data_IF_162481741014
#
_entry.id   IF_162481741014
#
_cell.length_a   1.000
_cell.length_b   1.000
_cell.length_c   1.000
_cell.angle_alpha   90.00
_cell.angle_beta   90.00
_cell.angle_gamma   90.00
#
_symmetry.space_group_name_H-M   'P 1'
#
loop_
_entity.id
_entity.type
_entity.pdbx_description
1 polymer ?
#
# COMPACT_ATOMS: atom_id res chain seq x y z
N UNK A 1 14.96 27.53 -7.86
CA UNK A 1 13.80 26.68 -8.27
C UNK A 1 14.06 25.46 -9.03
N UNK A 2 15.06 25.13 -9.57
CA UNK A 2 15.57 23.81 -9.87
C UNK A 2 16.20 22.75 -9.24
N UNK A 3 16.60 22.97 -7.85
CA UNK A 3 16.90 21.98 -6.86
C UNK A 3 15.83 21.61 -6.08
N UNK A 4 14.63 22.34 -5.98
CA UNK A 4 13.13 22.29 -5.35
C UNK A 4 12.71 20.94 -6.63
N UNK A 5 12.77 21.25 -7.94
CA UNK A 5 11.41 20.67 -9.15
C UNK A 5 12.73 19.13 -8.77
N UNK A 6 13.94 19.33 -8.75
CA UNK A 6 14.27 17.67 -8.16
C UNK A 6 14.54 16.68 -7.23
N UNK A 7 13.93 17.84 -6.09
CA UNK A 7 13.55 17.13 -4.92
C UNK A 7 12.36 16.17 -5.08
N UNK A 8 11.37 17.15 -6.05
CA UNK A 8 9.84 17.38 -6.03
C UNK A 8 10.23 15.71 -7.25
N UNK A 9 10.91 16.04 -7.59
CA UNK A 9 11.49 14.63 -8.34
C UNK A 9 11.58 13.31 -8.15
N UNK A 10 12.55 13.71 -7.07
CA UNK A 10 13.40 12.63 -5.94
C UNK A 10 12.25 12.22 -5.33
N UNK A 11 10.93 13.10 -5.02
CA UNK A 11 9.85 12.51 -3.92
C UNK A 11 8.90 11.84 -4.75
N UNK A 12 8.66 12.08 -6.25
CA UNK A 12 7.85 11.73 -7.20
C UNK A 12 8.47 10.53 -7.40
N UNK A 13 8.06 9.43 -7.99
CA UNK A 13 7.84 8.48 -8.51
C UNK A 13 8.51 8.62 -10.17
N UNK A 14 9.29 8.34 -10.91
CA UNK A 14 9.31 8.28 -11.93
C UNK A 14 8.06 7.73 -12.58
N UNK A 15 7.22 8.70 -13.87
CA UNK A 15 5.86 8.14 -14.65
C UNK A 15 5.85 6.92 -14.50
N UNK A 16 7.14 6.02 -15.02
CA UNK A 16 7.76 4.55 -15.40
C UNK A 16 7.38 4.01 -13.97
N UNK A 17 7.60 3.83 -12.68
CA UNK A 17 7.43 3.69 -11.58
C UNK A 17 6.13 3.72 -11.00
N UNK A 18 5.64 4.82 -11.36
CA UNK A 18 3.88 4.79 -11.50
C UNK A 18 3.44 3.88 -12.04
N UNK A 19 3.55 4.00 -13.24
CA UNK A 19 2.87 3.08 -14.34
C UNK A 19 3.25 1.26 -14.07
N UNK A 20 3.99 0.83 -13.14
CA UNK A 20 4.63 -0.01 -12.57
C UNK A 20 3.77 -0.66 -11.35
N UNK A 21 3.81 0.27 -10.68
CA UNK A 21 2.94 0.26 -9.48
C UNK A 21 1.10 0.33 -9.66
N UNK A 22 0.82 0.73 -10.51
CA UNK A 22 -0.64 0.44 -10.70
C UNK A 22 -0.77 -0.50 -11.55
N UNK A 23 -0.11 -2.00 -11.60
CA UNK A 23 0.14 -2.94 -12.11
C UNK A 23 -0.92 -3.91 -10.81
N UNK A 24 -2.06 -4.39 -11.39
CA UNK A 24 -2.65 -5.19 -10.41
C UNK A 24 -1.84 -6.46 -9.77
N UNK A 25 -1.25 -6.77 -10.41
CA UNK A 25 -0.35 -8.08 -9.76
C UNK A 25 0.42 -7.55 -8.48
N UNK A 26 1.45 -6.39 -8.87
CA UNK A 26 2.07 -4.96 -8.21
C UNK A 26 1.34 -4.93 -6.62
N UNK A 27 -0.01 -4.64 -6.70
CA UNK A 27 -0.72 -4.41 -5.85
C UNK A 27 -1.33 -5.64 -4.99
N UNK A 28 -1.83 -6.92 -5.68
CA UNK A 28 -2.25 -7.67 -4.62
C UNK A 28 -0.87 -8.57 -4.50
N UNK A 29 0.14 -8.61 -4.90
CA UNK A 29 1.19 -10.04 -4.49
C UNK A 29 1.94 -8.95 -3.31
N UNK A 30 1.24 -7.68 -3.04
CA UNK A 30 1.90 -6.79 -1.72
C UNK A 30 1.03 -7.33 -0.62
N UNK A 31 -0.39 -7.05 -0.90
CA UNK A 31 -1.35 -7.85 0.19
C UNK A 31 -1.17 -9.20 0.03
N UNK A 32 -0.63 -10.41 -0.56
CA UNK A 32 -0.05 -11.61 -0.39
C UNK A 32 1.09 -11.48 0.63
N UNK A 33 1.75 -10.80 0.74
CA UNK A 33 3.08 -10.58 1.55
C UNK A 33 2.86 -9.79 2.75
N UNK A 34 1.53 -9.91 3.61
CA UNK A 34 1.11 -9.77 4.55
C UNK A 34 0.90 -11.01 5.18
N UNK A 35 -0.11 -11.74 4.81
CA UNK A 35 0.01 -12.97 5.50
C UNK A 35 1.30 -13.92 5.73
N UNK A 36 2.16 -13.77 4.46
CA UNK A 36 3.42 -14.20 4.37
C UNK A 36 4.31 -13.97 5.62
N UNK A 37 4.77 -12.61 5.77
CA UNK A 37 5.38 -11.84 6.50
C UNK A 37 4.37 -11.96 8.02
N UNK A 38 3.75 -12.47 8.15
CA UNK A 38 3.11 -13.11 9.76
C UNK A 38 3.34 -14.55 9.87
N UNK A 39 3.57 -15.21 8.52
CA UNK A 39 3.81 -16.55 9.03
C UNK A 39 5.35 -16.75 9.34
N UNK A 40 5.85 -15.74 8.55
CA UNK A 40 7.28 -15.95 8.80
C UNK A 40 8.09 -15.07 9.89
N UNK A 41 7.35 -14.27 10.75
CA UNK A 41 7.55 -13.52 12.18
C UNK A 41 6.74 -15.36 13.15
N UNK A 42 6.13 -15.58 12.96
CA UNK A 42 5.44 -16.79 13.87
C UNK A 42 6.40 -18.35 13.54
N UNK A 43 6.88 -18.12 12.33
CA UNK A 43 8.06 -19.20 12.43
C UNK A 43 9.55 -19.36 13.58
N UNK A 44 9.67 -18.27 14.08
CA UNK A 44 10.28 -17.99 15.63
C UNK A 44 10.27 -19.35 15.83
N UNK A 45 9.05 -19.76 16.51
CA UNK A 45 8.73 -20.62 17.50
C UNK A 45 9.45 -22.07 16.79
N UNK A 46 9.25 -22.37 15.84
CA UNK A 46 9.36 -23.57 15.10
C UNK A 46 10.94 -23.43 14.68
N UNK A 47 11.66 -22.41 14.25
CA UNK A 47 12.72 -22.84 13.84
C UNK A 47 13.94 -21.42 14.19
N UNK A 48 13.40 -21.32 15.23
CA UNK A 48 14.17 -19.87 15.96
C UNK A 48 14.48 -18.75 15.44
N UNK A 49 16.14 -18.66 15.34
CA UNK A 49 16.49 -17.52 14.62
C UNK A 49 16.76 -17.44 13.30
N UNK A 50 16.40 -18.84 12.48
CA UNK A 50 16.27 -19.05 11.09
C UNK A 50 15.04 -18.51 10.43
N UNK A 51 14.02 -17.98 11.17
CA UNK A 51 12.96 -17.38 11.11
C UNK A 51 13.17 -15.57 10.44
N UNK A 52 14.43 -15.13 10.15
CA UNK A 52 15.06 -13.68 9.63
C UNK A 52 15.02 -14.34 8.31
N UNK A 53 15.20 -15.18 7.85
CA UNK A 53 15.15 -15.69 6.79
C UNK A 53 14.21 -15.88 5.91
N UNK A 54 12.90 -16.23 6.29
CA UNK A 54 11.91 -15.90 4.94
C UNK A 54 11.22 -14.22 5.59
N UNK A 55 11.50 -14.05 6.88
CA UNK A 55 11.26 -12.77 6.73
C UNK A 55 12.23 -11.55 5.82
N UNK A 56 13.51 -12.11 5.62
CA UNK A 56 14.72 -11.54 5.26
C UNK A 56 13.46 -11.20 3.25
N UNK A 57 13.25 -12.80 2.96
CA UNK A 57 12.71 -12.89 1.67
C UNK A 57 11.71 -12.25 1.38
N UNK A 58 10.70 -11.60 1.96
CA UNK A 58 9.66 -10.88 2.05
C UNK A 58 9.59 -9.64 2.06
N UNK A 59 10.75 -9.02 2.69
CA UNK A 59 11.28 -7.80 2.44
C UNK A 59 11.69 -7.92 1.21
N UNK A 60 12.76 -8.40 0.75
CA UNK A 60 13.63 -8.30 -0.11
C UNK A 60 11.94 -8.26 -1.72
N UNK A 61 11.44 -9.28 -1.77
CA UNK A 61 10.08 -9.08 -2.53
C UNK A 61 9.50 -8.25 -2.24
N UNK A 62 8.82 -7.87 -1.00
CA UNK A 62 8.48 -6.21 -1.36
C UNK A 62 9.04 -4.92 -1.64
N UNK A 63 10.51 -5.19 -1.54
CA UNK A 63 10.98 -3.94 -2.40
C UNK A 63 11.61 -4.48 -3.93
N UNK A 64 11.80 -5.47 -4.73
CA UNK A 64 11.89 -5.97 -5.75
C UNK A 64 9.95 -5.50 -6.49
N UNK A 65 9.14 -5.74 -5.83
CA UNK A 65 7.59 -5.73 -6.48
C UNK A 65 7.41 -4.90 -7.36
N UNK A 66 7.76 -3.73 -7.43
CA UNK A 66 7.75 -2.58 -8.32
C UNK A 66 8.14 -2.67 -9.61
N UNK A 67 9.57 -3.89 -9.60
CA UNK A 67 10.07 -4.32 -10.32
C UNK A 67 9.36 -5.48 -11.50
N UNK A 68 9.18 -6.29 -10.48
CA UNK A 68 8.57 -7.39 -11.20
C UNK A 68 7.48 -7.86 -12.00
N UNK A 69 6.82 -6.58 -12.12
CA UNK A 69 5.70 -6.53 -13.48
C UNK A 69 5.91 -5.54 -14.20
N UNK A 70 5.51 -5.52 -15.76
CA UNK A 70 5.38 -4.91 -16.79
C UNK A 70 4.31 -3.32 -16.51
N UNK A 71 5.23 -1.73 -16.36
CA UNK A 71 3.96 -0.99 -16.69
C UNK A 71 2.52 -0.94 -17.45
N UNK A 72 1.48 -0.51 -16.26
CA UNK A 72 0.32 0.00 -17.02
C UNK A 72 0.21 1.18 -17.71
N UNK A 73 0.02 0.95 -19.23
CA UNK A 73 -0.63 2.24 -19.91
C UNK A 73 -1.96 2.32 -19.83
N UNK A 74 -2.92 2.01 -19.58
CA UNK A 74 -4.11 1.18 -19.53
C UNK A 74 -4.79 1.62 -18.39
N UNK A 75 -5.44 2.50 -17.33
CA UNK A 75 -5.57 1.88 -15.71
C UNK A 75 -7.33 1.48 -16.02
N UNK A 76 -7.22 0.31 -16.59
CA UNK A 76 -8.76 -0.30 -16.57
C UNK A 76 -9.16 -1.15 -15.18
N UNK A 77 -7.78 -1.49 -14.84
CA UNK A 77 -8.34 -2.17 -13.63
C UNK A 77 -8.59 -1.44 -12.16
N UNK A 78 -9.46 -2.01 -11.06
CA UNK A 78 -9.91 -0.46 -10.59
C UNK A 78 -8.74 -0.48 -8.90
N UNK A 79 -7.90 -0.89 -9.14
CA UNK A 79 -6.60 -1.24 -8.53
C UNK A 79 -5.90 0.18 -8.91
N UNK A 80 -5.60 -0.08 -10.60
CA UNK A 80 -4.64 0.56 -10.87
C UNK A 80 -5.37 2.40 -11.31
N UNK A 81 -6.88 2.23 -11.24
CA UNK A 81 -7.56 3.76 -11.00
C UNK A 81 -6.98 4.28 -9.61
N UNK A 82 -7.44 3.28 -8.81
CA UNK A 82 -6.84 3.98 -6.98
C UNK A 82 -5.34 4.47 -7.16
N UNK A 83 -4.51 4.33 -7.95
CA UNK A 83 -3.24 4.24 -7.62
C UNK A 83 -2.86 5.69 -8.69
N UNK A 84 -3.63 5.05 -10.11
CA UNK A 84 -4.00 7.02 -10.59
C UNK A 84 -4.24 8.19 -9.48
N UNK A 85 -5.50 7.84 -8.99
CA UNK A 85 -5.90 8.92 -8.38
C UNK A 85 -5.21 9.41 -7.22
N UNK A 86 -4.21 8.68 -6.45
CA UNK A 86 -3.76 8.94 -5.75
C UNK A 86 -1.95 9.82 -6.36
N UNK A 87 -1.56 9.29 -7.18
CA UNK A 87 -0.46 10.29 -8.48
C UNK A 87 -1.41 11.47 -8.58
N UNK A 88 -3.02 11.51 -8.68
CA UNK A 88 -3.36 13.19 -9.11
C UNK A 88 -3.24 13.72 -7.97
N UNK A 89 -3.89 13.35 -7.12
CA UNK A 89 -4.01 13.91 -5.50
C UNK A 89 -2.06 14.46 -4.94
N UNK A 90 -1.61 13.67 -5.63
CA UNK A 90 0.13 14.23 -5.12
C UNK A 90 0.55 15.46 -5.92
N UNK A 91 0.12 15.27 -7.09
CA UNK A 91 0.52 16.50 -8.40
C UNK A 91 -0.26 17.80 -7.59
N UNK A 92 -1.66 17.69 -7.46
CA UNK A 92 -2.53 18.61 -6.98
C UNK A 92 -3.05 18.46 -5.34
N UNK A 93 -3.06 18.47 -4.15
CA UNK A 93 -3.75 18.26 -3.24
C UNK A 93 -5.35 18.94 -3.41
N UNK A 94 -5.36 20.17 -4.09
CA UNK A 94 -6.39 21.01 -3.63
C UNK A 94 -7.64 20.41 -4.65
N UNK A 95 -7.25 19.84 -5.74
CA UNK A 95 -8.31 19.22 -6.47
C UNK A 95 -9.02 17.88 -5.66
N UNK A 96 -8.94 17.59 -4.21
CA UNK A 96 -9.13 16.95 -3.35
C UNK A 96 -10.68 17.08 -2.98
N UNK A 97 -11.76 16.47 -2.96
CA UNK A 97 -12.92 16.48 -2.44
C UNK A 97 -13.05 16.83 -0.49
N UNK A 98 -13.75 17.98 -0.33
CA UNK A 98 -13.70 17.89 1.03
C UNK A 98 -13.80 16.65 1.99
N UNK A 99 -14.46 15.77 1.48
CA UNK A 99 -14.80 14.31 2.45
C UNK A 99 -14.06 13.89 2.45
N UNK A 100 -12.66 13.41 1.60
CA UNK A 100 -11.69 13.10 1.20
C UNK A 100 -10.62 13.39 2.70
N UNK A 101 -10.50 13.91 3.34
CA UNK A 101 -10.03 14.75 4.11
C UNK A 101 -10.56 13.51 5.43
N UNK A 102 -11.60 13.73 5.63
CA UNK A 102 -12.00 12.94 6.77
C UNK A 102 -11.46 11.00 6.80
N UNK A 103 -11.45 10.53 5.05
CA UNK A 103 -11.15 9.62 4.90
C UNK A 103 -9.90 8.92 5.04
N UNK A 104 -8.96 10.03 5.05
CA UNK A 104 -7.38 10.18 5.27
C UNK A 104 -7.17 9.53 6.79
N UNK A 105 -8.27 10.75 7.54
CA UNK A 105 -7.88 10.65 9.12
C UNK A 105 -8.16 9.15 9.76
N UNK A 106 -9.24 8.52 8.87
CA UNK A 106 -9.83 7.77 9.50
C UNK A 106 -8.94 6.51 8.94
N UNK A 107 -8.52 6.33 8.07
CA UNK A 107 -7.63 5.27 7.47
C UNK A 107 -6.09 5.62 8.19
N UNK A 108 -5.63 6.53 8.57
CA UNK A 108 -4.52 6.66 9.61
C UNK A 108 -5.04 5.76 10.72
N UNK A 109 -5.67 6.21 11.55
CA UNK A 109 -5.99 5.86 12.78
C UNK A 109 -6.62 4.29 12.65
N UNK A 110 -6.85 4.10 11.73
CA UNK A 110 -7.55 2.47 11.80
C UNK A 110 -6.10 1.89 11.28
N UNK A 111 -5.34 2.42 9.77
CA UNK A 111 -3.40 1.92 9.82
C UNK A 111 -2.77 1.73 11.30
N UNK A 112 -2.33 3.00 11.99
CA UNK A 112 -1.56 3.24 13.06
C UNK A 112 -2.35 1.74 14.19
N UNK A 113 -3.98 1.84 14.34
CA UNK A 113 -4.30 0.85 15.52
C UNK A 113 -4.43 -0.43 15.11
N UNK A 114 -3.95 -0.35 13.25
CA UNK A 114 -4.36 -2.03 12.96
C UNK A 114 -2.78 -2.79 13.44
N UNK A 115 -1.79 -1.90 12.46
CA UNK A 115 -0.19 -1.88 12.96
C UNK A 115 -0.13 -2.42 14.52
N UNK A 116 -0.62 -1.35 15.35
CA UNK A 116 -0.54 -2.17 17.14
C UNK A 116 -0.79 -3.13 17.22
N UNK A 117 -2.29 -3.68 17.04
CA UNK A 117 -2.67 -5.07 17.34
C UNK A 117 -1.66 -6.07 16.43
N UNK A 118 -1.92 -5.91 15.24
CA UNK A 118 -0.33 -6.68 14.55
C UNK A 118 0.23 -6.65 15.33
N UNK A 119 1.21 -5.97 15.27
CA UNK A 119 2.52 -5.95 16.30
C UNK A 119 2.53 -6.48 17.40
N UNK A 120 1.69 -6.09 18.92
CA UNK A 120 1.53 -6.76 19.72
C UNK A 120 0.85 -8.46 19.29
N UNK A 121 -0.26 -8.93 18.32
CA UNK A 121 -0.23 -10.21 18.62
C UNK A 121 0.62 -10.99 17.41
N UNK A 122 1.38 -10.73 16.88
CA UNK A 122 2.84 -11.18 16.37
C UNK A 122 3.75 -11.06 17.91
N UNK A 123 4.10 -10.34 18.61
CA UNK A 123 4.93 -10.38 19.57
C UNK A 123 4.40 -11.38 20.46
N UNK A 124 3.26 -11.14 20.96
CA UNK A 124 2.70 -12.05 22.20
C UNK A 124 2.23 -13.73 21.35
N UNK A 125 2.31 -13.88 20.23
CA UNK A 125 1.56 -15.09 19.41
C UNK A 125 0.44 -15.19 19.55
N UNK A 126 -0.94 -13.97 19.58
CA UNK A 126 -2.26 -14.40 19.95
C UNK A 126 -2.42 -14.47 18.24
N UNK A 127 -3.48 -15.40 18.56
CA UNK A 127 -4.09 -15.30 16.63
C UNK A 127 -4.75 -13.99 16.56
N UNK A 128 -5.93 -13.52 17.62
CA UNK A 128 -7.16 -12.48 17.20
C UNK A 128 -6.57 -10.73 16.62
N UNK A 129 -5.69 -10.75 17.95
CA UNK A 129 -4.97 -8.98 17.73
C UNK A 129 -4.22 -9.40 16.39
N UNK A 130 -3.69 -10.66 15.95
CA UNK A 130 -2.82 -10.33 14.74
C UNK A 130 -3.89 -10.41 13.40
N UNK A 131 -4.61 -11.21 13.31
CA UNK A 131 -5.76 -11.49 12.29
C UNK A 131 -6.26 -10.20 12.45
N UNK A 132 -7.01 -9.72 13.44
CA UNK A 132 -7.53 -8.41 13.30
C UNK A 132 -6.78 -6.98 13.13
N UNK A 133 -5.51 -7.01 13.26
CA UNK A 133 -4.72 -6.25 12.91
C UNK A 133 -4.18 -6.12 11.29
N UNK A 134 -3.96 -7.35 10.85
CA UNK A 134 -3.68 -7.35 9.35
C UNK A 134 -5.12 -7.28 8.77
N UNK A 135 -6.48 -7.37 8.91
CA UNK A 135 -7.25 -7.65 7.94
C UNK A 135 -7.70 -5.93 8.69
N UNK A 136 -7.70 -5.09 9.22
CA UNK A 136 -7.73 -3.40 9.81
C UNK A 136 -7.00 -2.81 8.46
N UNK A 137 -5.86 -3.08 8.70
CA UNK A 137 -4.86 -2.24 7.70
C UNK A 137 -5.10 -2.57 6.75
N UNK A 138 -5.12 -3.91 5.78
CA UNK A 138 -5.23 -4.30 4.94
C UNK A 138 -6.73 -3.50 3.93
N UNK A 139 -8.15 -3.85 5.10
CA UNK A 139 -9.45 -3.21 4.52
C UNK A 139 -9.28 -1.63 4.55
N UNK A 140 -8.23 -0.90 5.54
CA UNK A 140 -8.38 0.39 5.42
C UNK A 140 -7.71 0.93 4.07
N UNK A 141 -6.77 0.12 3.97
CA UNK A 141 -5.79 0.65 2.66
C UNK A 141 -6.83 0.19 1.07
N UNK A 142 -7.32 -1.16 1.24
CA UNK A 142 -8.32 -1.54 0.05
C UNK A 142 -9.26 -0.27 -0.32
N UNK A 143 -10.02 0.25 0.89
CA UNK A 143 -10.75 1.63 1.26
C UNK A 143 -10.07 2.95 0.96
N UNK A 144 -9.00 2.98 0.84
CA UNK A 144 -8.32 4.15 0.38
C UNK A 144 -8.30 4.20 -1.44
N UNK A 145 -7.71 3.38 -1.58
CA UNK A 145 -8.37 2.97 -2.62
C UNK A 145 -9.02 2.97 -3.82
N UNK A 146 -9.89 2.28 -3.52
CA UNK A 146 -11.57 2.70 -3.56
C UNK A 146 -11.91 3.83 -3.80
N UNK A 147 -11.81 4.90 -3.08
CA UNK A 147 -11.91 6.75 -3.15
C UNK A 147 -11.06 6.84 -3.82
N UNK A 148 -9.61 6.93 -3.70
CA UNK A 148 -9.29 7.37 -4.50
C UNK A 148 -9.35 6.81 -5.97
N UNK A 149 -9.61 5.74 -6.59
CA UNK A 149 -10.81 5.00 -7.53
C UNK A 149 -11.40 6.07 -8.81
N UNK A 150 -12.45 5.69 -7.43
CA UNK A 150 -13.73 7.10 -7.43
C UNK A 150 -13.48 8.12 -8.27
N UNK A 151 -12.27 8.97 -7.14
CA UNK A 151 -11.75 10.12 -7.14
C UNK A 151 -11.31 10.34 -9.05
N UNK A 152 -10.37 9.19 -9.37
CA UNK A 152 -9.57 9.46 -10.61
C UNK A 152 -10.81 9.12 -11.82
N UNK A 153 -12.15 8.30 -11.45
CA UNK A 153 -13.05 8.62 -12.38
C UNK A 153 -14.04 9.67 -12.18
N UNK A 154 -14.04 10.56 -11.50
CA UNK A 154 -14.78 12.00 -11.97
C UNK A 154 -13.63 13.01 -12.10
N UNK A 155 -12.42 13.19 -11.99
CA UNK A 155 -11.85 13.86 -13.13
C UNK A 155 -11.72 13.67 -14.44
N UNK A 156 -11.37 11.95 -14.57
CA UNK A 156 -11.38 12.11 -16.08
C UNK A 156 -12.41 11.59 -16.56
N UNK A 157 -13.43 11.88 -15.89
CA UNK A 157 -15.16 12.01 -16.68
C UNK A 157 -15.48 12.93 -17.18
N UNK A 158 -14.33 14.40 -16.70
CA UNK A 158 -15.34 15.75 -16.55
C UNK A 158 -16.10 16.09 -16.07
N UNK A 159 -16.53 15.44 -14.56
CA UNK A 159 -17.00 15.82 -13.78
C UNK A 159 -16.86 16.57 -12.50
#
# INVERSE_FOLDING_TARGET
>A
MKLLDNYARAAGMSDEAWRRHANPWSVWTRFAAIPLMMLAIWSRVWIGWWALVPIGVVILWLGWNPHAFAPVDKPVAWSSRGIYGERLWLQDRSCMPAGFTVVQRIWVVGAVTGAVLLAWGLGALLIWPTAFGAVLVVYGQLWRIDRLGIFYGEVTAGR
#
